data_IF_384516312934
#
_entry.id   IF_384516312934
#
_cell.length_a   1.000
_cell.length_b   1.000
_cell.length_c   1.000
_cell.angle_alpha   90.00
_cell.angle_beta   90.00
_cell.angle_gamma   90.00
#
_symmetry.space_group_name_H-M   'P 1'
#
loop_
_entity.id
_entity.type
_entity.pdbx_description
1 polymer ?
#
# COMPACT_ATOMS: atom_id res chain seq x y z
N UNK A 1 -2.41 -3.96 -8.74
CA UNK A 1 -1.64 -3.19 -8.43
C UNK A 1 -1.31 -3.20 -6.69
N UNK A 2 -2.09 -3.34 -6.27
CA UNK A 2 -2.17 -3.96 -4.19
C UNK A 2 -2.77 -4.97 -4.22
N UNK A 3 -2.37 -6.06 -3.11
CA UNK A 3 -3.05 -7.13 -2.42
C UNK A 3 -3.24 -7.40 -1.27
N UNK A 4 -4.23 -7.74 -1.12
CA UNK A 4 -4.69 -7.97 0.91
C UNK A 4 -4.35 -9.43 1.09
N UNK A 5 -2.97 -9.86 2.22
CA UNK A 5 -2.96 -11.44 2.25
C UNK A 5 -2.59 -10.98 3.83
N UNK A 6 -3.65 -11.55 4.37
CA UNK A 6 -3.34 -11.78 6.07
C UNK A 6 -3.68 -10.17 6.48
N UNK A 7 -2.42 -9.95 7.20
CA UNK A 7 -2.64 -8.81 7.76
C UNK A 7 -1.31 -7.99 6.89
N UNK A 8 -0.97 -8.38 5.41
CA UNK A 8 -0.28 -7.69 5.01
C UNK A 8 -0.90 -7.21 3.62
N UNK A 9 -0.06 -6.13 2.89
CA UNK A 9 -0.72 -5.56 2.23
C UNK A 9 0.86 -5.64 1.28
N UNK A 10 0.32 -6.75 -0.36
CA UNK A 10 1.63 -6.52 -1.16
C UNK A 10 1.23 -5.72 -2.36
N UNK A 11 2.38 -4.93 -3.23
CA UNK A 11 2.12 -3.85 -3.85
C UNK A 11 3.01 -4.48 -4.76
N UNK A 12 2.07 -4.48 -6.05
CA UNK A 12 3.18 -4.65 -7.43
C UNK A 12 3.06 -3.93 -8.83
N UNK A 13 3.82 -3.34 -9.51
CA UNK A 13 3.81 -2.72 -10.40
C UNK A 13 2.76 -2.46 -11.49
N UNK A 14 3.32 -2.45 -12.71
CA UNK A 14 2.13 -2.70 -13.51
C UNK A 14 2.68 -3.44 -14.48
N UNK A 15 3.68 -4.20 -14.41
CA UNK A 15 4.13 -5.48 -15.10
C UNK A 15 4.20 -6.97 -14.51
N UNK A 16 3.38 -6.84 -13.53
CA UNK A 16 2.88 -7.47 -12.13
C UNK A 16 4.63 -7.85 -11.19
N UNK A 17 5.50 -7.23 -11.38
CA UNK A 17 6.66 -7.20 -10.44
C UNK A 17 6.17 -6.57 -9.50
N UNK A 18 6.76 -7.32 -8.12
CA UNK A 18 6.91 -7.29 -7.00
C UNK A 18 7.28 -5.86 -6.63
N UNK A 19 6.80 -4.87 -5.76
CA UNK A 19 7.39 -3.99 -5.02
C UNK A 19 8.03 -3.79 -3.82
N UNK A 20 6.78 -3.79 -2.80
CA UNK A 20 7.39 -3.54 -1.61
C UNK A 20 5.67 -3.92 -0.54
N UNK A 21 5.92 -4.46 0.04
CA UNK A 21 4.96 -4.50 1.41
C UNK A 21 4.72 -3.91 2.58
N UNK A 22 3.42 -3.90 2.95
CA UNK A 22 3.69 -2.99 4.42
C UNK A 22 2.30 -3.92 4.94
N UNK A 23 2.56 -3.98 6.20
CA UNK A 23 1.63 -4.67 7.82
C UNK A 23 -0.06 -3.24 7.56
N UNK A 24 -0.84 -3.92 7.68
CA UNK A 24 -2.04 -3.07 7.33
C UNK A 24 -2.93 -3.60 6.89
N UNK A 25 -4.64 -2.98 6.84
CA UNK A 25 -5.38 -3.16 6.11
C UNK A 25 -4.94 -2.61 4.95
N UNK A 26 -5.08 -3.22 3.60
CA UNK A 26 -5.78 -2.24 2.29
C UNK A 26 -6.79 -1.54 2.09
N UNK A 27 -6.69 -0.32 2.48
CA UNK A 27 -7.81 0.99 1.97
C UNK A 27 -8.34 0.91 0.78
N UNK A 28 -7.31 1.50 -0.46
CA UNK A 28 -7.10 1.72 -1.81
C UNK A 28 -6.04 1.82 -2.22
N UNK A 29 -6.16 2.44 -3.80
CA UNK A 29 -4.82 2.48 -4.06
C UNK A 29 -4.99 3.27 -5.47
N UNK A 30 -4.42 3.74 -6.19
CA UNK A 30 -4.55 4.44 -7.04
C UNK A 30 -3.43 4.01 -8.37
N UNK A 31 -3.13 4.55 -9.34
CA UNK A 31 -1.89 4.19 -10.13
C UNK A 31 -0.55 4.55 -9.84
N UNK A 32 -0.54 5.23 -8.79
CA UNK A 32 1.01 5.57 -8.14
C UNK A 32 1.10 5.97 -6.80
N UNK A 33 -0.24 5.26 -6.12
CA UNK A 33 -0.13 5.67 -4.40
C UNK A 33 -0.83 4.47 -3.80
N UNK A 34 -1.09 4.21 -2.90
CA UNK A 34 -1.34 3.48 -2.21
C UNK A 34 -1.68 3.45 -0.73
N UNK A 35 -3.18 3.54 -0.51
CA UNK A 35 -3.53 3.82 0.92
C UNK A 35 -3.90 2.16 1.83
N UNK A 36 -2.92 1.83 2.98
CA UNK A 36 -2.89 1.29 3.61
C UNK A 36 -3.67 1.62 5.22
N UNK A 37 -4.11 1.50 5.63
CA UNK A 37 -4.95 1.24 7.68
C UNK A 37 -3.81 0.60 8.45
N UNK A 38 -3.39 1.15 9.25
CA UNK A 38 -2.54 0.20 10.53
C UNK A 38 -3.02 1.01 11.93
N UNK A 39 -3.60 0.54 12.44
CA UNK A 39 -3.67 0.41 13.85
C UNK A 39 -5.09 1.26 13.70
N UNK A 40 -4.85 2.51 13.72
CA UNK A 40 -5.91 3.84 14.05
C UNK A 40 -5.47 4.92 12.97
N UNK A 41 -4.63 4.76 12.13
CA UNK A 41 -3.90 6.00 11.40
C UNK A 41 -4.14 5.03 10.21
N UNK A 42 -4.12 5.77 9.29
CA UNK A 42 -4.16 5.87 7.70
C UNK A 42 -2.63 6.05 6.96
N UNK A 43 -2.66 5.40 6.58
CA UNK A 43 -0.98 6.00 5.69
C UNK A 43 -1.25 6.01 3.83
N UNK A 44 -0.98 7.10 3.38
CA UNK A 44 -0.77 6.83 1.96
C UNK A 44 0.73 6.90 1.46
N UNK A 45 0.86 6.02 1.09
CA UNK A 45 2.25 5.48 0.21
C UNK A 45 2.31 5.65 -1.14
N UNK A 46 3.01 6.32 -1.70
CA UNK A 46 3.89 6.48 -2.82
C UNK A 46 4.23 5.30 -3.54
N UNK A 47 4.39 5.29 -4.87
CA UNK A 47 4.63 3.78 -5.44
C UNK A 47 6.17 3.60 -5.26
N UNK A 48 6.78 4.00 -4.44
CA UNK A 48 8.26 3.47 -3.87
C UNK A 48 8.39 3.17 -3.02
N UNK A 49 6.94 3.11 -1.70
CA UNK A 49 6.94 3.00 -1.19
C UNK A 49 7.36 3.92 0.62
N UNK A 50 7.42 4.94 -0.04
CA UNK A 50 7.53 6.52 0.69
C UNK A 50 6.08 6.59 0.94
N UNK A 51 5.90 7.15 2.25
CA UNK A 51 5.17 8.03 2.87
C UNK A 51 4.96 9.42 2.00
N UNK A 52 3.57 9.58 1.83
CA UNK A 52 3.40 10.76 1.19
C UNK A 52 2.57 11.25 2.07
N UNK A 53 1.73 11.07 2.88
CA UNK A 53 0.93 11.73 4.27
C UNK A 53 0.20 10.68 4.67
N UNK A 54 -0.26 11.37 6.22
CA UNK A 54 -1.07 10.21 7.00
C UNK A 54 -2.31 10.76 7.31
N UNK A 55 -3.17 10.00 7.59
CA UNK A 55 -4.45 10.22 7.98
C UNK A 55 -4.74 9.82 9.27
#
# INVERSE_FOLDING_TARGET
MAKQQGTNVMVYNETGGFMFNKTGTLVGYTSNTVTVKQGATTYVYGNRGEIKFTK
#
